data_IF_472232384962
#
_entry.id   IF_472232384962
#
_cell.length_a   1.000
_cell.length_b   1.000
_cell.length_c   1.000
_cell.angle_alpha   90.00
_cell.angle_beta   90.00
_cell.angle_gamma   90.00
#
_symmetry.space_group_name_H-M   'P 1'
#
loop_
_entity.id
_entity.type
_entity.pdbx_description
1 polymer ?
#
# COMPACT_ATOMS: atom_id res chain seq x y z
N UNK A 1 1.46 -27.65 12.62
CA UNK A 1 2.43 -28.15 13.57
C UNK A 1 3.31 -26.88 13.77
N UNK A 2 3.48 -26.30 14.81
CA UNK A 2 4.56 -25.46 14.95
C UNK A 2 6.00 -26.20 15.48
N UNK A 3 6.85 -25.61 15.15
CA UNK A 3 8.51 -25.81 15.74
C UNK A 3 8.41 -25.90 17.07
N UNK A 4 9.70 -26.83 17.47
CA UNK A 4 9.88 -26.58 19.27
C UNK A 4 10.67 -25.22 19.53
N UNK A 5 11.33 -24.69 18.80
CA UNK A 5 11.22 -23.25 18.51
C UNK A 5 10.31 -21.96 18.91
N UNK A 6 8.88 -22.70 18.63
CA UNK A 6 8.27 -21.64 18.40
C UNK A 6 7.55 -21.06 19.80
N UNK A 7 7.52 -19.68 20.23
CA UNK A 7 6.85 -18.74 21.46
C UNK A 7 6.03 -18.29 21.01
N UNK A 8 5.15 -18.52 21.34
CA UNK A 8 4.10 -17.36 20.93
C UNK A 8 4.25 -16.00 21.80
N UNK A 9 4.17 -15.08 20.46
CA UNK A 9 4.09 -13.55 21.32
C UNK A 9 3.12 -13.11 21.29
N UNK A 10 2.44 -12.67 22.61
CA UNK A 10 1.37 -12.29 23.33
C UNK A 10 0.92 -10.67 22.49
N UNK A 11 -0.26 -10.60 22.02
CA UNK A 11 -0.13 -9.11 21.56
C UNK A 11 0.19 -7.72 22.42
N UNK A 12 -0.03 -8.14 23.43
CA UNK A 12 1.04 -6.67 24.53
C UNK A 12 2.03 -6.43 24.03
N UNK A 13 2.96 -8.16 24.16
CA UNK A 13 4.49 -7.95 23.81
C UNK A 13 4.86 -7.56 22.55
N UNK A 14 3.76 -7.93 21.03
CA UNK A 14 4.18 -7.13 19.61
C UNK A 14 3.97 -5.91 19.42
N UNK A 15 2.53 -5.38 20.23
CA UNK A 15 2.55 -3.52 20.17
C UNK A 15 3.42 -3.30 21.35
N UNK A 16 4.06 -3.58 22.29
CA UNK A 16 4.70 -2.77 23.25
C UNK A 16 5.56 -2.03 22.67
N UNK A 17 6.30 -2.03 22.04
CA UNK A 17 7.00 -1.36 21.27
C UNK A 17 7.16 0.04 20.72
N UNK A 18 5.29 -0.12 19.93
CA UNK A 18 4.67 1.09 19.92
C UNK A 18 4.50 2.10 20.76
N UNK A 19 4.41 1.92 21.90
CA UNK A 19 4.52 2.45 23.41
C UNK A 19 5.47 3.53 23.49
N UNK A 20 6.76 2.88 23.37
CA UNK A 20 8.17 3.43 22.91
C UNK A 20 7.93 4.98 21.86
N UNK A 21 7.25 4.37 21.17
CA UNK A 21 7.30 5.28 19.55
C UNK A 21 6.01 6.60 19.92
N UNK A 22 5.49 6.35 20.70
CA UNK A 22 4.45 7.39 20.94
C UNK A 22 4.70 8.52 21.50
N UNK A 23 6.15 8.52 22.40
CA UNK A 23 6.72 9.50 23.25
C UNK A 23 7.37 10.58 21.95
N UNK A 24 7.35 10.31 20.51
CA UNK A 24 7.50 10.41 19.38
C UNK A 24 7.13 11.36 18.44
N UNK A 25 5.45 11.59 18.83
CA UNK A 25 4.25 11.69 18.22
C UNK A 25 3.73 11.03 17.46
N UNK A 26 3.86 9.84 17.35
CA UNK A 26 3.05 8.90 17.21
C UNK A 26 1.65 8.63 17.64
N UNK A 27 0.56 8.29 16.47
CA UNK A 27 -0.72 8.51 17.29
C UNK A 27 -1.23 6.85 16.73
N UNK A 28 -2.18 6.12 17.69
CA UNK A 28 -2.89 5.06 17.41
C UNK A 28 -4.47 5.45 16.55
N UNK A 29 -4.84 4.92 15.30
CA UNK A 29 -5.66 5.61 14.67
C UNK A 29 -6.48 4.44 14.46
N UNK A 30 -6.56 2.88 14.35
CA UNK A 30 -7.43 1.91 14.29
C UNK A 30 -6.69 1.04 14.59
N UNK A 31 -7.24 -0.56 14.50
CA UNK A 31 -6.92 -1.90 15.17
C UNK A 31 -8.37 -2.36 15.12
N UNK A 32 -7.68 -3.92 14.48
CA UNK A 32 -8.43 -5.15 13.73
C UNK A 32 -8.15 -6.45 14.24
N UNK A 33 -8.69 -7.05 13.81
CA UNK A 33 -8.19 -8.49 13.62
C UNK A 33 -9.04 -9.30 12.45
N UNK A 34 -8.51 -10.45 11.86
CA UNK A 34 -8.67 -11.24 10.75
C UNK A 34 -8.65 -12.78 11.12
N UNK A 35 -9.17 -13.62 10.48
CA UNK A 35 -9.97 -14.97 10.70
C UNK A 35 -10.27 -15.41 12.00
N UNK A 36 -11.10 -14.32 12.54
CA UNK A 36 -11.46 -15.06 13.91
C UNK A 36 -10.56 -14.61 15.54
N UNK A 37 -9.66 -13.72 15.21
CA UNK A 37 -8.58 -13.22 15.94
C UNK A 37 -7.62 -14.17 15.77
N UNK A 38 -6.97 -14.98 14.72
CA UNK A 38 -5.72 -15.27 14.23
C UNK A 38 -4.71 -14.49 14.41
N UNK A 39 -5.14 -13.40 13.41
CA UNK A 39 -4.15 -12.49 12.73
C UNK A 39 -4.74 -11.21 13.82
N UNK A 40 -3.68 -10.50 14.23
CA UNK A 40 -4.18 -8.84 15.09
C UNK A 40 -3.15 -7.91 14.16
N UNK A 41 -3.93 -6.61 14.09
CA UNK A 41 -3.03 -5.60 13.79
C UNK A 41 -3.29 -4.26 13.99
N UNK A 42 -2.65 -3.64 14.47
CA UNK A 42 -2.63 -2.11 14.59
C UNK A 42 -2.14 -0.98 13.74
N UNK A 43 -3.14 -0.10 12.84
CA UNK A 43 -2.58 1.01 12.32
C UNK A 43 -2.09 2.37 13.36
N UNK A 44 -0.84 2.77 13.10
CA UNK A 44 -0.53 4.08 13.77
C UNK A 44 -0.22 4.84 12.84
N UNK A 45 -0.13 6.39 13.23
CA UNK A 45 0.12 7.63 12.19
C UNK A 45 1.26 7.93 12.99
N UNK A 46 2.10 8.31 11.58
CA UNK A 46 3.42 9.00 12.43
C UNK A 46 3.35 10.43 12.30
N UNK A 47 4.36 11.18 13.00
CA UNK A 47 3.80 12.76 12.75
C UNK A 47 4.51 13.47 11.37
N UNK A 48 5.11 12.97 10.94
CA UNK A 48 5.65 14.29 9.76
C UNK A 48 4.61 13.56 8.66
N UNK A 49 4.24 14.65 8.15
CA UNK A 49 3.12 14.86 6.77
C UNK A 49 4.37 15.15 5.40
N UNK A 50 4.47 14.75 4.96
CA UNK A 50 5.23 14.67 3.35
C UNK A 50 4.16 15.39 2.07
N UNK A 51 4.78 16.55 1.64
CA UNK A 51 4.16 17.22 0.07
C UNK A 51 4.93 16.43 -0.63
N UNK A 52 4.21 15.71 -1.56
CA UNK A 52 4.58 15.03 -3.19
C UNK A 52 3.70 15.44 -4.03
N UNK A 53 4.23 16.43 -4.96
CA UNK A 53 4.03 16.77 -6.24
C UNK A 53 2.68 17.69 -6.16
N UNK A 54 2.57 18.03 -4.74
CA UNK A 54 1.60 19.03 -4.17
C UNK A 54 0.77 17.91 -3.73
N UNK A 55 0.74 16.85 -3.39
CA UNK A 55 -0.17 15.97 -2.63
C UNK A 55 0.27 16.06 -1.02
N UNK A 56 -0.65 15.93 -0.61
CA UNK A 56 -0.09 15.72 1.23
C UNK A 56 -0.30 14.11 0.99
N UNK A 57 0.86 13.59 1.59
CA UNK A 57 0.98 12.03 2.02
C UNK A 57 1.30 11.54 3.27
N UNK A 58 1.04 11.16 4.32
CA UNK A 58 0.99 10.62 5.39
C UNK A 58 1.30 9.46 5.65
N UNK A 59 2.66 9.32 6.34
CA UNK A 59 2.78 7.59 6.68
C UNK A 59 2.32 7.49 7.71
N UNK A 60 1.82 5.66 7.44
CA UNK A 60 1.43 4.92 8.76
C UNK A 60 2.69 3.49 8.83
N UNK A 61 2.10 3.15 10.33
CA UNK A 61 2.92 1.90 10.43
C UNK A 61 1.76 0.67 10.48
N UNK A 62 1.45 -0.01 10.11
CA UNK A 62 0.86 -1.07 10.32
C UNK A 62 1.54 -2.25 11.00
N UNK A 63 1.17 -2.43 12.57
CA UNK A 63 1.79 -2.99 13.20
C UNK A 63 0.99 -4.72 12.95
N UNK A 64 1.55 -5.63 12.98
CA UNK A 64 0.79 -6.80 13.16
C UNK A 64 1.69 -8.13 13.35
N UNK A 65 0.55 -9.04 14.23
CA UNK A 65 0.96 -10.19 14.68
C UNK A 65 0.16 -11.44 14.44
N UNK A 66 0.41 -12.52 14.31
CA UNK A 66 -0.15 -13.77 13.83
C UNK A 66 0.25 -14.61 14.83
N UNK A 67 -0.87 -15.43 15.54
CA UNK A 67 -1.09 -16.46 16.35
C UNK A 67 -1.61 -18.26 15.92
N UNK A 68 -1.13 -17.85 14.23
CA UNK A 68 -1.47 -19.12 13.82
C UNK A 68 -0.24 -19.94 12.91
N UNK A 69 1.40 -18.92 13.57
CA UNK A 69 1.91 -19.58 13.35
C UNK A 69 2.57 -19.38 11.65
N UNK A 70 1.40 -18.64 10.64
CA UNK A 70 1.82 -18.51 9.30
C UNK A 70 2.88 -17.12 8.86
N UNK A 71 2.87 -16.50 9.90
CA UNK A 71 3.34 -15.55 9.75
C UNK A 71 4.37 -14.78 11.20
N UNK A 72 5.28 -14.38 11.02
CA UNK A 72 5.90 -13.38 12.72
C UNK A 72 5.63 -11.83 13.09
N UNK A 73 5.96 -11.38 14.20
CA UNK A 73 5.34 -9.93 13.95
C UNK A 73 5.94 -9.23 12.73
N UNK A 74 5.28 -8.39 12.02
CA UNK A 74 5.51 -7.65 11.28
C UNK A 74 5.25 -6.27 11.41
N UNK A 75 6.00 -5.37 10.87
CA UNK A 75 5.89 -3.74 10.78
C UNK A 75 6.26 -3.24 9.23
N UNK A 76 4.68 -2.72 8.88
CA UNK A 76 5.20 -2.14 7.16
C UNK A 76 4.83 -1.08 7.55
N UNK A 77 5.37 0.16 6.92
CA UNK A 77 4.99 1.07 6.72
C UNK A 77 4.29 1.66 5.38
N UNK A 78 3.35 2.13 5.51
CA UNK A 78 2.24 2.39 4.37
C UNK A 78 1.81 3.64 4.44
N UNK A 79 2.07 4.83 2.81
CA UNK A 79 1.89 5.91 2.87
C UNK A 79 0.53 6.16 2.42
N UNK A 80 -0.34 7.10 3.19
CA UNK A 80 -1.78 7.29 2.95
C UNK A 80 -1.79 8.61 1.93
N UNK A 81 -2.55 8.81 1.06
CA UNK A 81 -2.92 10.48 0.09
C UNK A 81 -3.78 10.48 1.46
N UNK A 82 -3.92 12.01 1.91
CA UNK A 82 -4.47 12.70 2.88
C UNK A 82 -6.48 12.84 2.42
N UNK A 83 -6.28 13.27 0.94
CA UNK A 83 -7.25 13.71 0.41
C UNK A 83 -8.54 12.31 -0.09
N UNK A 84 -7.72 11.30 -0.28
CA UNK A 84 -8.72 10.19 -1.07
C UNK A 84 -8.58 9.00 -0.34
N UNK A 85 -7.53 9.00 0.50
CA UNK A 85 -7.10 7.88 1.75
C UNK A 85 -6.80 6.78 0.81
N UNK A 86 -5.93 6.87 -0.63
CA UNK A 86 -5.54 5.52 -1.16
C UNK A 86 -4.10 5.14 -0.99
N UNK A 87 -3.59 4.10 -0.46
CA UNK A 87 -2.23 3.91 -0.69
C UNK A 87 -1.49 4.11 -1.55
N UNK A 88 -0.09 4.78 -1.82
CA UNK A 88 1.12 4.91 -2.38
C UNK A 88 1.81 3.79 -1.92
N UNK A 89 1.79 2.44 -1.93
CA UNK A 89 2.75 1.43 -1.86
C UNK A 89 3.41 1.22 -2.87
N UNK A 90 4.12 1.93 -3.28
CA UNK A 90 5.33 1.85 -4.67
C UNK A 90 6.21 0.83 -3.92
N UNK A 91 6.72 -0.31 -4.54
CA UNK A 91 8.35 -1.39 -4.81
C UNK A 91 9.22 -0.37 -5.25
N UNK A 92 9.95 0.19 -4.10
CA UNK A 92 11.13 0.85 -4.33
C UNK A 92 12.41 0.22 -3.66
N UNK A 93 12.91 0.02 -4.82
CA UNK A 93 14.19 -1.01 -4.92
C UNK A 93 15.61 -0.75 -3.50
N UNK A 94 15.36 0.44 -3.38
CA UNK A 94 16.25 1.47 -2.54
C UNK A 94 16.03 1.73 -1.20
N UNK A 95 14.72 1.03 -0.90
CA UNK A 95 14.03 1.53 0.17
C UNK A 95 13.40 0.37 1.14
N UNK A 96 13.50 -0.40 1.74
CA UNK A 96 12.47 -0.99 2.66
C UNK A 96 11.59 -0.39 3.56
N UNK A 97 10.75 -1.20 3.58
CA UNK A 97 9.34 -0.93 4.07
C UNK A 97 8.39 -1.69 4.62
N UNK A 98 8.82 -2.65 5.01
CA UNK A 98 8.88 -3.46 6.21
C UNK A 98 9.83 -4.26 6.57
N UNK A 99 9.27 -4.93 7.91
CA UNK A 99 10.64 -6.13 8.13
C UNK A 99 9.58 -6.73 9.58
N UNK A 100 10.32 -8.09 9.31
CA UNK A 100 9.18 -9.29 10.03
C UNK A 100 10.46 -9.77 10.91
N UNK A 101 9.90 -10.32 12.49
CA UNK A 101 9.92 -10.71 13.08
C UNK A 101 9.48 -12.35 13.11
N UNK A 102 10.66 -13.03 13.55
CA UNK A 102 9.51 -14.83 13.55
C UNK A 102 9.53 -14.64 15.18
N UNK A 103 8.49 -15.64 15.88
CA UNK A 103 7.96 -15.73 16.72
C UNK A 103 9.10 -16.79 17.48
N UNK A 104 10.12 -16.08 17.91
CA UNK A 104 11.23 -16.92 18.87
C UNK A 104 11.59 -16.47 20.05
N UNK A 105 12.56 -16.70 20.83
CA UNK A 105 12.82 -16.64 22.09
C UNK A 105 13.21 -15.12 22.33
N UNK A 106 14.12 -14.36 20.76
CA UNK A 106 14.61 -13.61 21.21
C UNK A 106 14.05 -11.82 20.30
N UNK A 107 12.48 -12.60 19.89
CA UNK A 107 11.74 -11.38 19.52
C UNK A 107 11.06 -9.88 20.56
N UNK A 108 11.50 -10.20 21.17
CA UNK A 108 12.10 -8.73 22.65
C UNK A 108 13.22 -7.92 21.61
N UNK A 109 14.12 -8.58 21.86
CA UNK A 109 15.43 -7.79 21.71
C UNK A 109 15.45 -6.96 20.16
N UNK A 110 14.50 -8.10 19.27
CA UNK A 110 14.38 -7.29 18.03
C UNK A 110 13.50 -5.81 17.67
N UNK A 111 12.71 -6.15 18.81
CA UNK A 111 11.60 -4.64 19.03
C UNK A 111 12.95 -3.42 19.57
N UNK A 112 14.08 -3.45 19.77
CA UNK A 112 14.90 -2.34 19.83
C UNK A 112 15.44 -1.98 18.39
N UNK A 113 14.86 -2.76 17.16
CA UNK A 113 15.05 -2.04 16.10
C UNK A 113 13.31 -1.16 15.21
N UNK A 114 12.80 -1.07 16.49
CA UNK A 114 12.14 -0.03 16.20
C UNK A 114 11.83 1.37 16.20
N UNK A 115 12.91 1.86 16.30
CA UNK A 115 13.64 3.32 16.44
C UNK A 115 14.62 2.88 14.78
N UNK A 116 14.87 2.04 14.39
CA UNK A 116 15.45 1.69 12.92
C UNK A 116 14.21 1.79 12.08
N UNK A 117 13.47 1.35 12.55
CA UNK A 117 12.14 1.08 11.53
C UNK A 117 11.78 2.53 11.07
N UNK A 118 11.86 3.86 11.90
CA UNK A 118 10.96 5.24 11.71
C UNK A 118 12.33 5.58 11.28
N UNK A 119 13.64 5.18 10.99
CA UNK A 119 14.53 5.95 10.46
C UNK A 119 14.17 5.55 8.96
N UNK A 120 13.76 3.76 8.59
CA UNK A 120 13.68 2.95 7.42
C UNK A 120 12.40 3.76 6.87
N UNK A 121 11.32 3.92 7.56
CA UNK A 121 10.62 4.79 7.21
C UNK A 121 10.65 6.54 6.26
N UNK A 122 11.73 6.91 7.49
CA UNK A 122 11.36 8.13 6.41
C UNK A 122 12.17 8.04 5.27
N UNK A 123 13.36 6.92 5.35
CA UNK A 123 14.17 7.00 4.20
C UNK A 123 12.77 6.99 2.97
N UNK A 124 12.26 5.83 2.91
CA UNK A 124 11.19 5.32 2.15
C UNK A 124 10.25 6.58 1.69
N UNK A 125 9.74 7.47 2.79
CA UNK A 125 9.22 8.26 2.31
C UNK A 125 10.07 9.61 1.46
N UNK A 126 11.21 9.52 1.58
CA UNK A 126 12.04 10.40 0.81
C UNK A 126 11.89 10.17 -0.52
N UNK A 127 12.40 8.40 -0.69
CA UNK A 127 12.33 8.39 -2.01
C UNK A 127 11.13 8.07 -2.82
N UNK A 128 10.32 7.83 -1.98
CA UNK A 128 8.72 8.17 -2.43
C UNK A 128 8.25 9.56 -3.37
N UNK A 129 8.53 10.71 -2.59
CA UNK A 129 8.45 11.93 -2.75
C UNK A 129 9.19 12.30 -3.83
N UNK A 130 10.93 11.67 -4.28
CA UNK A 130 11.66 12.00 -4.92
C UNK A 130 11.28 11.33 -6.69
N UNK A 131 10.77 9.72 -6.30
CA UNK A 131 9.37 9.61 -7.10
C UNK A 131 8.69 9.71 -7.95
N UNK A 132 7.37 10.49 -6.76
CA UNK A 132 6.94 11.74 -6.81
C UNK A 132 6.52 12.54 -7.88
N UNK A 133 8.04 13.52 -7.38
CA UNK A 133 8.04 14.43 -8.18
C UNK A 133 8.68 14.24 -9.59
N UNK A 134 9.73 13.05 -9.80
CA UNK A 134 10.10 12.62 -11.63
C UNK A 134 8.20 12.38 -12.71
N UNK A 135 7.41 11.46 -11.24
CA UNK A 135 6.41 11.25 -12.59
C UNK A 135 5.73 11.97 -12.62
N UNK A 136 5.50 13.36 -11.74
CA UNK A 136 5.33 14.85 -11.96
C UNK A 136 5.47 15.34 -13.20
N UNK A 137 6.78 15.30 -13.78
CA UNK A 137 7.52 15.36 -14.90
C UNK A 137 7.24 14.92 -16.37
N UNK A 138 6.60 13.73 -15.64
CA UNK A 138 6.47 12.93 -17.27
C UNK A 138 4.82 12.82 -17.69
N UNK A 139 4.82 13.48 -18.56
CA UNK A 139 3.53 14.14 -19.18
C UNK A 139 2.91 13.35 -20.09
N UNK A 140 1.48 12.99 -19.95
CA UNK A 140 1.38 11.77 -20.57
C UNK A 140 -0.25 12.21 -21.63
N UNK A 141 0.26 11.95 -22.87
CA UNK A 141 -0.74 11.94 -23.82
C UNK A 141 -2.14 10.99 -23.54
N UNK A 142 -3.49 11.58 -23.99
CA UNK A 142 -4.88 11.11 -23.65
C UNK A 142 -4.82 9.31 -24.50
N UNK A 143 -3.56 9.42 -25.57
CA UNK A 143 -3.44 8.22 -26.23
C UNK A 143 -2.50 7.27 -25.51
N UNK A 144 -1.69 7.93 -24.90
CA UNK A 144 -1.26 6.47 -24.13
C UNK A 144 -1.30 6.50 -22.72
N UNK A 145 -2.45 7.50 -22.31
CA UNK A 145 -3.64 6.44 -21.43
C UNK A 145 -4.07 5.73 -21.34
N UNK A 146 -5.21 5.95 -22.56
CA UNK A 146 -5.94 4.60 -22.93
C UNK A 146 -5.08 3.55 -23.35
N UNK A 147 -3.62 3.43 -24.03
CA UNK A 147 -2.31 2.11 -24.12
C UNK A 147 -2.74 1.49 -22.58
N UNK A 148 -2.20 2.55 -21.61
CA UNK A 148 -1.81 2.20 -20.17
C UNK A 148 -3.32 1.02 -19.60
N UNK A 149 -4.54 1.91 -20.17
CA UNK A 149 -5.77 1.83 -19.30
C UNK A 149 -5.89 -0.09 -20.39
N UNK A 150 -5.73 -0.24 -21.34
CA UNK A 150 -5.82 -1.53 -22.37
C UNK A 150 -5.01 -2.41 -22.03
N UNK A 151 -3.47 -1.96 -21.33
CA UNK A 151 -2.76 -3.17 -20.94
C UNK A 151 -3.15 -3.97 -19.54
N UNK A 152 -3.74 -2.91 -18.66
CA UNK A 152 -4.36 -3.46 -17.17
C UNK A 152 -5.12 -4.25 -17.56
N UNK A 153 -6.40 -3.68 -18.49
CA UNK A 153 -7.68 -4.24 -19.11
C UNK A 153 -7.77 -5.04 -20.29
N UNK A 154 -7.01 -6.05 -20.89
CA UNK A 154 -7.02 -5.96 -22.23
C UNK A 154 -8.65 -6.52 -23.05
N UNK A 155 -8.93 -6.09 -24.18
CA UNK A 155 -9.91 -6.98 -24.82
C UNK A 155 -8.83 -7.40 -26.20
N UNK A 156 -9.39 -8.80 -26.26
CA UNK A 156 -8.80 -9.61 -26.79
C UNK A 156 -10.08 -10.49 -27.58
N UNK A 157 -9.51 -11.15 -28.73
CA UNK A 157 -10.70 -11.68 -29.69
C UNK A 157 -10.91 -13.01 -28.63
N UNK A 158 -10.39 -13.96 -28.29
CA UNK A 158 -10.44 -15.14 -27.47
C UNK A 158 -11.63 -14.72 -25.57
N UNK A 159 -11.99 -13.72 -25.29
CA UNK A 159 -12.60 -13.03 -24.67
C UNK A 159 -13.77 -13.74 -24.50
N UNK A 160 -14.51 -14.39 -23.56
CA UNK A 160 -15.98 -14.62 -23.38
C UNK A 160 -17.10 -13.36 -23.65
N UNK A 161 -17.81 -13.21 -23.71
CA UNK A 161 -19.16 -11.64 -23.90
C UNK A 161 -19.00 -11.03 -21.85
N UNK A 162 -18.85 -12.03 -21.46
CA UNK A 162 -18.92 -11.87 -19.50
C UNK A 162 -17.93 -10.99 -19.39
N UNK A 163 -16.48 -11.86 -19.72
CA UNK A 163 -15.19 -11.03 -19.42
C UNK A 163 -14.72 -9.86 -20.16
N UNK A 164 -14.81 -9.81 -21.65
CA UNK A 164 -15.19 -8.76 -22.46
C UNK A 164 -15.83 -7.16 -21.72
N UNK A 165 -17.29 -7.90 -21.33
CA UNK A 165 -17.76 -7.00 -20.58
C UNK A 165 -17.23 -6.59 -19.37
N UNK A 166 -16.69 -6.95 -18.81
CA UNK A 166 -16.05 -6.88 -17.66
C UNK A 166 -14.68 -6.05 -17.44
N UNK A 167 -13.95 -6.51 -18.27
CA UNK A 167 -12.72 -5.56 -19.06
C UNK A 167 -13.24 -4.06 -19.36
N UNK A 168 -14.17 -4.03 -20.32
CA UNK A 168 -14.79 -2.91 -20.26
C UNK A 168 -14.91 -2.11 -19.57
N UNK A 169 -15.54 -2.47 -18.33
CA UNK A 169 -16.34 -1.35 -17.16
C UNK A 169 -15.63 -1.49 -16.29
N UNK A 170 -13.80 -2.23 -16.36
CA UNK A 170 -12.59 -1.48 -15.13
C UNK A 170 -12.15 -0.88 -16.07
N UNK A 171 -12.05 -0.79 -17.69
CA UNK A 171 -11.32 0.30 -18.49
C UNK A 171 -11.94 1.64 -18.09
N UNK A 172 -13.37 1.82 -17.92
CA UNK A 172 -13.85 2.99 -17.40
C UNK A 172 -13.85 3.71 -16.64
N UNK A 173 -14.28 2.65 -15.17
CA UNK A 173 -13.80 2.85 -13.92
C UNK A 173 -12.30 3.03 -13.74
N UNK A 174 -11.66 2.89 -14.23
CA UNK A 174 -10.12 3.48 -14.46
C UNK A 174 -10.03 5.21 -15.18
N UNK A 175 -10.47 4.97 -15.96
CA UNK A 175 -10.55 6.33 -16.79
C UNK A 175 -11.52 7.22 -16.26
N UNK A 176 -12.63 7.16 -15.31
CA UNK A 176 -13.35 8.25 -14.71
C UNK A 176 -12.43 8.23 -13.58
N UNK A 177 -11.52 7.60 -13.06
CA UNK A 177 -11.14 7.95 -11.67
C UNK A 177 -9.47 9.01 -12.14
N UNK A 178 -9.11 8.55 -13.42
CA UNK A 178 -7.89 9.68 -14.45
C UNK A 178 -8.77 11.11 -14.42
N UNK A 179 -9.90 10.99 -15.04
CA UNK A 179 -9.97 12.17 -15.61
C UNK A 179 -11.11 13.08 -14.71
N UNK A 180 -11.79 12.09 -13.80
CA UNK A 180 -12.75 12.85 -13.50
C UNK A 180 -12.82 13.01 -11.82
N UNK A 181 -11.74 12.33 -11.38
CA UNK A 181 -12.06 12.49 -9.47
C UNK A 181 -11.40 13.89 -8.88
N UNK A 182 -12.11 14.59 -8.44
CA UNK A 182 -12.31 15.69 -8.09
C UNK A 182 -10.85 16.21 -7.34
N UNK A 183 -10.78 15.05 -6.48
CA UNK A 183 -8.96 15.33 -5.65
C UNK A 183 -7.45 15.41 -6.95
N UNK A 184 -7.92 14.75 -8.13
CA UNK A 184 -6.94 15.16 -8.80
C UNK A 184 -6.98 16.05 -10.47
N UNK A 185 -7.63 17.23 -9.59
CA UNK A 185 -8.30 18.20 -10.55
C UNK A 185 -7.20 19.33 -11.10
N UNK A 186 -6.62 19.69 -9.78
CA UNK A 186 -5.16 20.31 -10.07
C UNK A 186 -3.76 19.94 -10.48
N UNK A 187 -4.57 18.54 -10.28
CA UNK A 187 -2.64 17.55 -10.76
C UNK A 187 -2.72 17.44 -12.79
N UNK A 188 -1.95 18.07 -13.03
CA UNK A 188 -1.60 17.93 -14.47
C UNK A 188 -1.54 16.40 -15.16
N UNK A 189 -1.56 16.34 -16.50
CA UNK A 189 -2.24 15.12 -17.53
C UNK A 189 -0.89 14.61 -17.19
N UNK A 190 -0.35 14.20 -15.93
CA UNK A 190 0.85 13.20 -15.89
C UNK A 190 0.93 11.47 -15.44
N UNK A 191 2.29 11.54 -15.12
CA UNK A 191 2.80 9.66 -14.34
C UNK A 191 2.12 10.13 -13.20
N UNK A 192 2.22 11.07 -12.23
CA UNK A 192 1.87 11.19 -10.83
C UNK A 192 0.10 11.29 -10.76
N UNK A 193 -0.66 11.71 -11.76
CA UNK A 193 -1.87 11.75 -11.83
C UNK A 193 -2.18 10.21 -12.31
N UNK A 194 -1.41 9.39 -13.44
CA UNK A 194 -1.74 8.15 -13.33
C UNK A 194 -1.77 6.97 -12.38
N UNK A 195 -0.18 7.13 -11.53
CA UNK A 195 -0.25 6.36 -10.32
C UNK A 195 -1.74 7.13 -9.22
N UNK A 196 -2.22 8.13 -8.99
CA UNK A 196 -2.92 8.11 -7.78
C UNK A 196 -4.60 7.43 -8.32
N UNK A 197 -4.66 7.77 -9.98
CA UNK A 197 -5.57 7.06 -10.72
C UNK A 197 -5.77 5.33 -10.22
N UNK A 198 -5.09 4.93 -10.62
CA UNK A 198 -4.68 3.41 -10.02
C UNK A 198 -4.37 3.17 -9.10
N UNK A 199 -3.91 4.01 -8.03
CA UNK A 199 -3.67 3.37 -6.62
C UNK A 199 -5.53 3.61 -5.72
N UNK A 200 -6.17 4.86 -6.35
CA UNK A 200 -7.59 4.66 -6.18
C UNK A 200 -8.42 3.28 -6.50
N UNK A 201 -7.96 3.25 -7.61
CA UNK A 201 -8.86 2.45 -8.41
C UNK A 201 -8.10 1.03 -7.55
N UNK A 202 -7.39 0.52 -7.26
CA UNK A 202 -6.69 -0.66 -6.25
C UNK A 202 -6.87 -0.83 -4.84
N UNK A 203 -7.70 0.56 -4.36
CA UNK A 203 -8.11 0.47 -3.02
C UNK A 203 -9.38 0.45 -2.87
N UNK A 204 -10.57 1.51 -3.63
CA UNK A 204 -11.76 1.79 -3.47
C UNK A 204 -12.62 0.99 -4.62
N UNK A 205 -12.25 0.64 -5.90
CA UNK A 205 -12.72 0.02 -7.11
C UNK A 205 -13.64 -1.42 -6.12
N UNK A 206 -15.23 -1.27 -6.76
CA UNK A 206 -15.86 -2.95 -6.48
C UNK A 206 -15.25 -3.22 -7.31
N UNK A 207 -14.78 -5.13 -6.07
CA UNK A 207 -14.27 -6.24 -7.25
C UNK A 207 -15.59 -6.80 -7.81
N UNK A 208 -15.08 -7.40 -9.08
CA UNK A 208 -16.07 -8.24 -9.41
C UNK A 208 -16.59 -9.39 -9.36
N UNK A 209 -15.92 -9.68 -8.53
CA UNK A 209 -16.68 -10.94 -7.29
C UNK A 209 -15.77 -10.48 -5.86
N UNK A 210 -16.60 -10.22 -4.50
CA UNK A 210 -16.16 -10.51 -3.15
C UNK A 210 -16.01 -12.58 -3.17
N UNK A 211 -14.38 -12.55 -2.85
CA UNK A 211 -14.30 -13.54 -2.31
C UNK A 211 -14.80 -14.03 -0.96
N UNK A 212 -14.30 -15.26 -0.29
CA UNK A 212 -14.28 -15.99 1.09
C UNK A 212 -12.98 -14.75 1.94
N UNK A 213 -12.14 -14.25 1.19
CA UNK A 213 -10.86 -14.04 1.45
C UNK A 213 -10.40 -12.46 1.27
N UNK A 214 -11.84 -12.09 0.44
CA UNK A 214 -11.69 -10.58 0.18
C UNK A 214 -11.00 -9.33 1.11
N UNK A 215 -11.24 -9.07 2.90
CA UNK A 215 -10.66 -8.64 3.13
C UNK A 215 -8.75 -8.68 3.82
N UNK A 216 -8.79 -10.15 3.78
CA UNK A 216 -7.77 -10.40 4.03
C UNK A 216 -6.57 -9.97 2.61
N UNK A 217 -6.99 -10.84 1.62
CA UNK A 217 -6.54 -9.76 0.36
C UNK A 217 -5.92 -8.37 0.15
N UNK A 218 -7.07 -7.49 0.51
CA UNK A 218 -7.46 -5.86 0.72
C UNK A 218 -6.01 -5.66 1.91
N UNK A 219 -6.41 -6.33 2.64
CA UNK A 219 -5.06 -6.05 3.73
C UNK A 219 -3.75 -6.17 3.29
N UNK A 220 -3.60 -7.38 2.86
CA UNK A 220 -1.78 -7.81 2.30
C UNK A 220 -1.68 -6.91 1.07
N UNK A 221 -2.71 -6.03 0.48
CA UNK A 221 -2.01 -5.64 -0.91
C UNK A 221 -1.63 -3.75 -0.23
N UNK A 222 -2.66 -3.94 0.67
CA UNK A 222 -2.19 -2.58 1.68
C UNK A 222 -0.69 -2.57 2.65
N UNK A 223 -0.12 -3.65 3.06
CA UNK A 223 1.13 -4.14 3.96
C UNK A 223 1.92 -4.50 3.14
N UNK A 224 1.78 -5.64 2.07
CA UNK A 224 2.79 -5.90 1.92
C UNK A 224 3.19 -5.36 0.19
N UNK A 225 2.15 -4.52 -0.97
CA UNK A 225 2.65 -3.77 -2.00
C UNK A 225 1.13 -4.10 -2.51
N UNK A 226 1.12 -3.27 -4.05
CA UNK A 226 0.05 -3.86 -4.94
C UNK A 226 0.59 -4.19 -6.34
N UNK A 227 0.37 -5.28 -6.85
CA UNK A 227 1.40 -5.25 -8.32
C UNK A 227 0.91 -4.39 -9.09
N UNK A 228 -0.65 -3.89 -9.37
CA UNK A 228 -1.53 -3.06 -9.89
C UNK A 228 -0.25 -1.35 -9.47
N UNK A 229 -0.50 -1.25 -8.83
CA UNK A 229 0.70 0.22 -8.64
C UNK A 229 2.13 -0.01 -8.95
N UNK A 230 2.50 -1.18 -8.86
CA UNK A 230 3.92 -1.48 -9.43
C UNK A 230 3.93 -1.43 -10.66
N UNK A 231 2.83 -1.87 -11.43
CA UNK A 231 2.85 -2.07 -13.07
C UNK A 231 2.39 -1.04 -13.35
N UNK A 232 1.50 -0.02 -12.46
CA UNK A 232 1.58 1.40 -13.54
C UNK A 232 2.48 2.34 -13.55
N UNK A 233 3.24 2.17 -12.48
CA UNK A 233 5.15 3.16 -12.06
C UNK A 233 5.92 2.42 -12.93
N UNK A 234 5.97 1.13 -12.98
CA UNK A 234 6.73 0.81 -14.51
C UNK A 234 6.84 1.33 -15.61
N UNK A 235 5.41 1.11 -16.04
CA UNK A 235 4.89 1.81 -17.36
C UNK A 235 4.83 3.03 -17.52
N UNK A 236 4.85 3.84 -16.95
CA UNK A 236 4.83 5.17 -16.95
C UNK A 236 6.49 5.60 -16.70
N UNK A 237 7.04 5.01 -15.63
CA UNK A 237 8.92 5.31 -16.32
C UNK A 237 9.51 4.45 -17.39
N UNK A 238 8.73 3.76 -18.28
CA UNK A 238 9.16 3.19 -19.53
C UNK A 238 8.72 4.44 -20.73
N UNK A 239 7.95 5.24 -20.44
CA UNK A 239 7.19 6.10 -21.35
C UNK A 239 8.11 7.46 -20.67
N UNK A 240 9.14 7.37 -20.05
CA UNK A 240 9.87 8.84 -20.47
C UNK A 240 10.83 8.97 -21.28
#
# INVERSE_FOLDING_TARGET
MVSDRYRIVQNEEAFQFTDDLLGEGVTYETAGSLQGGKKVWMLARLPRKYLIAGDQVVPYLVIFNSHDGSSGVKVAMTPIRVVCQNTLNLALNTAKRSWTARHTENVLLRVQDARETLQLASNYMMELSNRGEELARIDLSDHKVQEFINEFFPISEDLSDCQRKNNLRLQEELKARYYNAPDLEWVGKNGWRFINAVSDFATHADPLRKTKNYNENLFLRTTEGNPMIDKAYKMVLAAA
#
